data_IF_501137928886
#
_entry.id   IF_501137928886
#
_cell.length_a   1.000
_cell.length_b   1.000
_cell.length_c   1.000
_cell.angle_alpha   90.00
_cell.angle_beta   90.00
_cell.angle_gamma   90.00
#
_symmetry.space_group_name_H-M   'P 1'
#
loop_
_entity.id
_entity.type
_entity.pdbx_description
1 polymer ?
#
# COMPACT_ATOMS: atom_id res chain seq x y z
N UNK A 1 9.88 -35.06 9.63
CA UNK A 1 10.03 -33.34 10.89
C UNK A 1 9.23 -32.43 9.25
N UNK A 2 8.72 -31.75 9.85
CA UNK A 2 8.12 -30.25 9.17
C UNK A 2 9.06 -29.31 9.11
N UNK A 3 10.28 -29.21 7.88
CA UNK A 3 10.70 -27.88 7.98
C UNK A 3 10.31 -26.91 8.15
N UNK A 4 10.14 -26.10 9.69
CA UNK A 4 9.89 -24.83 10.12
C UNK A 4 9.78 -23.93 8.71
N UNK A 5 8.55 -23.19 8.43
CA UNK A 5 8.41 -21.93 7.22
C UNK A 5 9.35 -20.99 8.11
N UNK A 6 10.49 -20.57 6.76
CA UNK A 6 11.20 -19.19 7.54
C UNK A 6 10.07 -18.05 6.87
N UNK A 7 9.98 -16.80 7.76
CA UNK A 7 9.28 -16.08 8.25
C UNK A 7 10.06 -14.23 7.36
N UNK A 8 9.70 -14.16 6.17
CA UNK A 8 10.45 -13.06 5.23
C UNK A 8 9.41 -11.88 5.87
N UNK A 9 10.76 -10.98 6.22
CA UNK A 9 10.61 -9.29 6.59
C UNK A 9 9.55 -9.02 5.36
N UNK A 10 8.60 -7.63 5.70
CA UNK A 10 7.76 -7.25 4.07
C UNK A 10 8.50 -6.36 3.37
N UNK A 11 9.99 -5.60 4.08
CA UNK A 11 11.01 -5.03 3.11
C UNK A 11 11.38 -5.93 2.12
N UNK A 12 12.08 -7.52 2.73
CA UNK A 12 12.82 -8.63 1.80
C UNK A 12 11.65 -8.63 0.49
N UNK A 13 10.46 -9.11 0.99
CA UNK A 13 9.64 -9.13 -0.01
C UNK A 13 9.57 -8.16 -0.85
N UNK A 14 9.48 -7.03 -0.47
CA UNK A 14 8.97 -5.68 -1.41
C UNK A 14 10.14 -5.95 -2.44
N UNK A 15 11.84 -6.03 -1.91
CA UNK A 15 12.49 -5.15 -2.72
C UNK A 15 13.02 -6.71 -3.38
N UNK A 16 12.78 -8.17 -3.46
CA UNK A 16 12.51 -8.82 -4.34
C UNK A 16 11.50 -9.06 -5.51
N UNK A 17 10.22 -8.97 -5.09
CA UNK A 17 9.39 -8.24 -6.03
C UNK A 17 9.81 -7.25 -7.43
N UNK A 18 10.21 -6.40 -6.26
CA UNK A 18 10.73 -4.94 -7.27
C UNK A 18 12.09 -5.62 -7.84
N UNK A 19 12.91 -6.53 -7.54
CA UNK A 19 14.09 -6.73 -8.48
C UNK A 19 13.30 -8.24 -9.78
N UNK A 20 12.72 -8.47 -9.34
CA UNK A 20 12.16 -9.63 -10.47
C UNK A 20 10.96 -9.03 -11.42
N UNK A 21 10.53 -7.50 -10.99
CA UNK A 21 9.86 -7.28 -11.83
C UNK A 21 10.78 -6.55 -12.94
N UNK A 22 11.82 -5.83 -12.41
CA UNK A 22 12.83 -5.92 -13.31
C UNK A 22 13.87 -6.29 -14.10
N UNK A 23 13.50 -7.76 -14.37
CA UNK A 23 14.19 -8.91 -14.55
C UNK A 23 15.82 -8.73 -15.04
N UNK A 24 16.64 -8.23 -14.15
CA UNK A 24 17.74 -7.84 -14.30
C UNK A 24 18.51 -9.08 -14.03
N UNK A 25 17.93 -9.89 -12.93
CA UNK A 25 18.60 -11.64 -12.50
C UNK A 25 17.21 -12.58 -12.53
N UNK A 26 18.40 -13.34 -12.83
CA UNK A 26 17.34 -14.42 -12.81
C UNK A 26 16.49 -15.49 -11.68
N UNK A 27 15.72 -16.00 -11.91
CA UNK A 27 14.81 -16.66 -10.45
C UNK A 27 15.75 -17.47 -9.81
N UNK A 28 17.11 -18.53 -10.36
CA UNK A 28 17.98 -18.83 -10.13
C UNK A 28 18.79 -17.96 -9.54
N UNK A 29 19.51 -16.79 -9.64
CA UNK A 29 20.59 -15.69 -9.13
C UNK A 29 19.74 -15.32 -8.14
N UNK A 30 18.16 -15.15 -7.89
CA UNK A 30 17.79 -14.63 -7.18
C UNK A 30 17.36 -15.44 -5.79
N UNK A 31 17.01 -16.55 -5.84
CA UNK A 31 16.97 -17.50 -5.43
C UNK A 31 18.87 -17.82 -4.52
N UNK A 32 19.53 -18.18 -5.44
CA UNK A 32 20.62 -18.12 -4.21
C UNK A 32 21.21 -16.89 -3.45
N UNK A 33 20.74 -15.33 -4.07
CA UNK A 33 21.27 -14.05 -3.56
C UNK A 33 20.90 -14.46 -2.63
N UNK A 34 19.33 -14.53 -2.29
CA UNK A 34 18.60 -14.15 -0.83
C UNK A 34 18.12 -15.26 -0.52
N UNK A 35 18.45 -16.55 -0.44
CA UNK A 35 18.21 -17.72 -0.11
C UNK A 35 16.78 -18.19 0.02
N UNK A 36 15.97 -17.79 -1.02
CA UNK A 36 14.40 -18.00 -1.32
C UNK A 36 14.17 -18.40 -2.04
N UNK A 37 12.81 -19.63 -2.15
CA UNK A 37 12.41 -20.58 -3.22
C UNK A 37 12.18 -19.89 -4.49
N UNK A 38 12.44 -20.42 -5.65
CA UNK A 38 11.88 -19.47 -6.92
C UNK A 38 10.63 -19.72 -6.91
N UNK A 39 9.50 -20.63 -6.52
CA UNK A 39 8.24 -20.23 -6.71
C UNK A 39 7.93 -18.83 -5.92
N UNK A 40 8.45 -18.65 -5.00
CA UNK A 40 8.03 -17.29 -3.81
C UNK A 40 8.09 -16.07 -4.31
N UNK A 41 9.72 -16.23 -5.32
CA UNK A 41 10.12 -15.19 -5.98
C UNK A 41 8.80 -14.93 -6.81
N UNK A 42 8.06 -15.60 -7.62
CA UNK A 42 7.26 -16.16 -8.85
C UNK A 42 5.83 -15.09 -8.15
N UNK A 43 5.49 -15.78 -6.83
CA UNK A 43 4.37 -15.37 -6.22
C UNK A 43 4.24 -14.00 -5.95
N UNK A 44 5.68 -13.20 -5.15
CA UNK A 44 5.81 -11.94 -4.36
C UNK A 44 5.78 -11.29 -6.08
N UNK A 45 6.21 -11.49 -7.10
CA UNK A 45 6.49 -10.51 -8.35
C UNK A 45 4.86 -10.52 -8.79
N UNK A 46 4.33 -11.54 -8.60
CA UNK A 46 2.63 -11.40 -8.89
C UNK A 46 1.85 -10.52 -7.70
N UNK A 47 2.47 -10.96 -6.61
CA UNK A 47 1.35 -9.72 -5.57
C UNK A 47 2.24 -7.91 -5.78
N UNK A 48 3.35 -7.89 -6.51
CA UNK A 48 3.72 -7.00 -6.41
C UNK A 48 3.13 -6.06 -7.69
N UNK A 49 3.15 -6.36 -8.76
CA UNK A 49 2.18 -6.36 -10.19
C UNK A 49 0.56 -6.43 -9.80
N UNK A 50 0.41 -7.06 -9.26
CA UNK A 50 -1.04 -6.81 -8.51
C UNK A 50 -1.31 -5.38 -7.58
N UNK A 51 -0.52 -4.96 -6.53
CA UNK A 51 -0.55 -3.95 -5.83
C UNK A 51 -0.52 -2.92 -6.61
N UNK A 52 0.59 -2.63 -7.35
CA UNK A 52 0.78 -2.00 -8.10
C UNK A 52 -0.67 -1.44 -8.86
N UNK A 53 -1.03 -2.49 -9.79
CA UNK A 53 -2.40 -2.15 -10.45
C UNK A 53 -3.60 -1.85 -10.06
N UNK A 54 -3.63 -2.04 -8.59
CA UNK A 54 -4.66 -1.71 -7.30
C UNK A 54 -4.26 -0.35 -6.80
N UNK A 55 -3.18 -0.20 -6.56
CA UNK A 55 -2.66 1.57 -6.48
C UNK A 55 -2.89 2.07 -7.61
N UNK A 56 -2.87 2.08 -8.41
CA UNK A 56 -3.33 3.06 -9.78
C UNK A 56 -4.97 3.11 -10.12
N UNK A 57 -5.34 1.88 -9.97
CA UNK A 57 -6.93 1.80 -10.14
C UNK A 57 -7.83 2.46 -9.38
N UNK A 58 -7.09 2.42 -7.81
CA UNK A 58 -7.87 3.16 -6.69
C UNK A 58 -7.44 4.28 -6.36
N UNK A 59 -7.06 5.38 -7.39
CA UNK A 59 -6.25 6.46 -6.93
C UNK A 59 -7.44 7.76 -6.89
N UNK A 60 -8.11 7.61 -7.77
CA UNK A 60 -9.33 8.69 -7.43
C UNK A 60 -10.46 8.36 -6.74
N UNK A 61 -10.53 6.60 -6.32
CA UNK A 61 -11.75 6.53 -4.99
C UNK A 61 -11.01 7.30 -4.12
N UNK A 62 -9.54 7.16 -3.85
CA UNK A 62 -8.96 7.01 -2.61
C UNK A 62 -8.58 9.22 -2.47
N UNK A 63 -8.76 9.69 -3.48
CA UNK A 63 -8.97 11.13 -3.38
C UNK A 63 -10.40 11.79 -3.13
N UNK A 64 -11.57 10.70 -3.90
CA UNK A 64 -12.87 11.26 -3.61
C UNK A 64 -13.29 10.73 -2.30
N UNK A 65 -12.83 9.83 -1.76
CA UNK A 65 -12.98 9.70 -0.17
C UNK A 65 -12.56 10.73 0.94
N UNK A 66 -11.06 11.11 0.65
CA UNK A 66 -10.30 11.81 1.02
C UNK A 66 -11.06 13.79 1.14
N UNK A 67 -11.69 13.94 0.26
CA UNK A 67 -12.45 15.16 0.03
C UNK A 67 -13.85 15.01 0.61
N UNK A 68 -14.54 14.06 0.34
CA UNK A 68 -15.73 13.76 0.92
C UNK A 68 -15.65 14.22 2.71
N UNK A 69 -14.32 13.48 3.01
CA UNK A 69 -14.00 13.69 4.67
C UNK A 69 -13.97 15.16 5.32
N UNK A 70 -13.14 15.79 3.71
CA UNK A 70 -12.43 17.50 4.20
C UNK A 70 -14.16 18.07 4.60
N UNK A 71 -14.91 17.76 3.32
CA UNK A 71 -15.92 18.58 3.16
C UNK A 71 -16.98 18.49 4.12
N UNK A 72 -17.00 17.08 4.92
CA UNK A 72 -17.47 17.29 5.81
C UNK A 72 -16.78 17.65 7.60
N UNK A 73 -15.85 18.04 7.65
CA UNK A 73 -15.38 18.82 8.52
C UNK A 73 -15.64 19.83 8.25
N UNK A 74 -15.62 20.64 6.94
CA UNK A 74 -15.53 22.52 6.81
C UNK A 74 -17.11 22.34 7.36
N UNK A 75 -17.78 21.19 6.88
CA UNK A 75 -19.30 21.61 7.32
C UNK A 75 -19.88 21.82 8.79
N UNK A 76 -19.06 20.96 9.36
CA UNK A 76 -19.34 21.31 10.90
C UNK A 76 -18.38 21.92 11.58
N UNK A 77 -17.23 22.74 11.19
CA UNK A 77 -16.40 23.60 11.62
C UNK A 77 -17.10 24.90 11.17
N UNK A 78 -18.23 25.28 10.35
CA UNK A 78 -18.80 26.20 10.23
C UNK A 78 -20.51 26.11 10.81
N UNK A 79 -20.69 25.06 11.11
CA UNK A 79 -21.62 24.98 12.02
C UNK A 79 -21.37 25.42 13.25
N UNK A 80 -20.43 25.10 13.68
CA UNK A 80 -19.98 25.51 15.21
C UNK A 80 -19.50 26.62 15.40
N UNK A 81 -18.62 27.91 13.83
CA UNK A 81 -17.82 28.78 14.43
C UNK A 81 -19.64 29.85 13.61
N UNK A 82 -20.73 29.37 13.19
CA UNK A 82 -21.88 29.92 12.92
C UNK A 82 -22.20 30.14 14.45
N UNK A 83 -22.38 29.32 15.05
CA UNK A 83 -23.43 29.02 16.51
C UNK A 83 -22.44 29.87 17.24
N UNK A 84 -20.98 29.57 17.82
CA UNK A 84 -20.29 30.57 18.39
C UNK A 84 -20.59 32.20 18.41
N UNK A 85 -20.30 32.44 16.63
CA UNK A 85 -20.51 34.10 16.59
C UNK A 85 -22.23 34.46 16.88
N UNK A 86 -23.05 33.53 16.66
CA UNK A 86 -24.70 34.18 17.38
C UNK A 86 -24.39 34.31 19.18
N UNK A 87 -23.59 33.50 19.62
CA UNK A 87 -23.76 33.39 20.94
C UNK A 87 -22.75 34.24 21.69
N UNK A 88 -21.66 34.67 20.79
CA UNK A 88 -20.32 36.05 21.46
C UNK A 88 -21.10 37.38 20.79
N UNK A 89 -22.30 37.26 19.71
CA UNK A 89 -23.25 38.53 19.47
C UNK A 89 -24.22 39.20 20.09
N UNK A 90 -23.92 38.72 21.82
CA UNK A 90 -25.24 38.75 22.28
C UNK A 90 -24.88 39.00 23.92
#
# INVERSE_FOLDING_TARGET
>A
MTKQRRNHTRSLKIEVAIKAIEGKLTLAQMASKYGIHSSQVKDWKKMGVRAIREAFSNQAKRDDEREAERLALIGRLTVENQYLKKKLSK
#
